data_IF_624974201003
#
_entry.id   IF_624974201003
#
_cell.length_a   1.000
_cell.length_b   1.000
_cell.length_c   1.000
_cell.angle_alpha   90.00
_cell.angle_beta   90.00
_cell.angle_gamma   90.00
#
_symmetry.space_group_name_H-M   'P 1'
#
loop_
_entity.id
_entity.type
_entity.pdbx_description
1 polymer ?
#
# COMPACT_ATOMS: atom_id res chain seq x y z
N UNK A 1 1.66 54.90 -29.84
CA UNK A 1 1.08 54.96 -28.42
C UNK A 1 -0.26 53.87 -28.10
N UNK A 2 0.29 52.69 -27.59
CA UNK A 2 -1.11 51.78 -27.70
C UNK A 2 -0.39 50.66 -26.90
N UNK A 3 -0.46 50.67 -25.81
CA UNK A 3 0.08 49.42 -24.75
C UNK A 3 0.02 47.58 -24.81
N UNK A 4 1.12 47.17 -25.13
CA UNK A 4 1.15 45.65 -24.93
C UNK A 4 1.38 45.47 -23.72
N UNK A 5 -0.37 44.66 -23.10
CA UNK A 5 0.26 44.07 -22.24
C UNK A 5 -0.72 42.65 -21.94
N UNK A 6 0.12 41.73 -22.59
CA UNK A 6 -0.79 40.53 -22.57
C UNK A 6 0.16 39.59 -21.31
N UNK A 7 -1.03 38.99 -20.62
CA UNK A 7 -0.54 37.91 -19.00
C UNK A 7 1.09 37.20 -19.42
N UNK A 8 1.94 37.46 -18.51
CA UNK A 8 3.12 36.24 -19.15
C UNK A 8 3.07 35.11 -18.25
N UNK A 9 3.06 34.13 -18.90
CA UNK A 9 2.82 33.01 -18.02
C UNK A 9 3.96 32.66 -18.12
N UNK A 10 4.76 32.75 -16.86
CA UNK A 10 6.15 32.37 -16.44
C UNK A 10 5.88 30.84 -16.22
N UNK A 11 6.49 30.43 -17.25
CA UNK A 11 7.02 28.75 -17.33
C UNK A 11 7.65 28.17 -15.93
N UNK A 12 7.33 27.81 -15.26
CA UNK A 12 8.47 27.40 -14.29
C UNK A 12 8.49 25.99 -15.00
N UNK A 13 9.80 26.34 -15.18
CA UNK A 13 11.31 24.71 -15.57
C UNK A 13 11.19 23.97 -14.04
N UNK A 14 10.62 22.93 -14.74
CA UNK A 14 10.76 21.75 -13.16
C UNK A 14 11.29 20.50 -14.02
N UNK A 15 12.75 20.98 -13.57
CA UNK A 15 13.87 19.70 -14.04
C UNK A 15 13.66 19.26 -12.65
N UNK A 16 12.89 18.02 -12.16
CA UNK A 16 13.00 17.21 -11.43
C UNK A 16 12.71 15.51 -11.84
N UNK A 17 13.22 14.55 -12.50
CA UNK A 17 13.67 13.53 -12.35
C UNK A 17 13.35 13.15 -11.06
N UNK A 18 12.32 13.18 -10.18
CA UNK A 18 12.27 12.07 -9.06
C UNK A 18 10.63 12.06 -8.53
N UNK A 19 9.85 10.55 -8.53
CA UNK A 19 8.63 11.03 -8.27
C UNK A 19 8.08 10.97 -6.81
N UNK A 20 7.25 12.21 -7.08
CA UNK A 20 5.72 12.20 -5.83
C UNK A 20 6.19 12.93 -4.65
N UNK A 21 5.51 13.52 -3.66
CA UNK A 21 5.92 14.71 -2.91
C UNK A 21 6.30 14.70 -1.48
N UNK A 22 6.93 15.66 -1.31
CA UNK A 22 7.89 15.82 -0.34
C UNK A 22 8.22 14.63 0.91
N UNK A 23 7.96 13.20 1.14
CA UNK A 23 8.38 12.52 2.30
C UNK A 23 7.56 11.68 2.65
N UNK A 24 7.73 10.78 3.60
CA UNK A 24 6.65 9.88 4.06
C UNK A 24 6.52 10.39 5.56
N UNK A 25 5.42 9.93 6.24
CA UNK A 25 4.85 10.00 7.54
C UNK A 25 4.57 8.40 8.15
N UNK A 26 5.59 8.55 8.84
CA UNK A 26 5.45 7.33 9.64
C UNK A 26 5.03 6.76 11.02
N UNK A 27 4.35 5.72 11.13
CA UNK A 27 3.41 5.36 12.16
C UNK A 27 4.21 4.28 12.47
N UNK A 28 4.78 3.37 13.95
CA UNK A 28 4.62 1.89 14.36
C UNK A 28 3.73 1.41 14.86
N UNK A 29 4.05 0.17 14.45
CA UNK A 29 2.86 -0.80 14.91
C UNK A 29 2.99 -0.71 17.17
N UNK A 30 4.13 -0.81 17.46
CA UNK A 30 4.05 -0.64 18.90
C UNK A 30 3.44 0.76 19.43
N UNK A 31 3.02 1.76 18.99
CA UNK A 31 2.54 3.09 19.66
C UNK A 31 1.18 2.64 18.86
N UNK A 32 0.81 1.75 17.89
CA UNK A 32 -0.90 1.51 17.19
C UNK A 32 -1.26 0.39 18.15
N UNK A 33 -1.05 0.27 18.94
CA UNK A 33 -1.00 -1.74 19.94
C UNK A 33 -2.01 -2.19 19.02
N UNK A 34 -1.02 -2.51 18.25
CA UNK A 34 -1.26 -3.92 17.20
C UNK A 34 -0.94 -5.49 18.61
N UNK A 35 -1.73 -6.03 18.41
CA UNK A 35 -1.57 -7.58 18.93
C UNK A 35 -0.28 -8.43 18.08
N UNK A 36 0.38 -8.42 18.55
CA UNK A 36 1.37 -9.51 17.74
C UNK A 36 1.49 -9.21 16.04
N UNK A 37 2.09 -7.84 16.07
CA UNK A 37 2.45 -7.59 14.48
C UNK A 37 2.97 -8.22 13.64
N UNK A 38 2.95 -8.62 12.33
CA UNK A 38 3.74 -8.86 11.58
C UNK A 38 4.32 -8.21 10.60
N UNK A 39 3.95 -6.50 10.80
CA UNK A 39 4.47 -4.87 10.46
C UNK A 39 4.89 -4.69 11.46
N UNK A 40 6.81 -4.08 11.32
CA UNK A 40 7.06 -3.09 12.01
C UNK A 40 6.69 -1.90 12.46
N UNK A 41 6.49 -1.00 10.99
CA UNK A 41 6.53 0.44 10.52
C UNK A 41 5.37 0.36 9.30
N UNK A 42 4.56 1.55 9.02
CA UNK A 42 3.40 1.63 8.53
C UNK A 42 4.37 3.57 7.71
N UNK A 43 4.51 3.76 6.27
CA UNK A 43 4.90 4.35 5.82
C UNK A 43 3.60 4.72 4.92
N UNK A 44 3.15 6.47 5.33
CA UNK A 44 2.26 6.71 4.00
C UNK A 44 2.50 8.08 3.40
N UNK A 45 2.29 8.44 2.31
CA UNK A 45 2.50 9.92 1.75
C UNK A 45 2.29 11.19 2.09
N UNK A 46 2.81 11.90 2.41
CA UNK A 46 3.22 13.22 3.19
C UNK A 46 2.91 14.20 2.00
N UNK A 47 2.08 15.01 2.06
CA UNK A 47 1.88 16.36 1.51
C UNK A 47 0.10 15.79 0.20
N UNK A 48 -0.49 14.48 0.30
CA UNK A 48 -1.43 14.30 -0.36
C UNK A 48 -2.47 14.04 0.54
N UNK A 49 -3.81 14.52 0.60
CA UNK A 49 -5.15 14.87 0.99
C UNK A 49 -5.19 13.22 2.00
N UNK A 50 -5.85 13.07 3.24
CA UNK A 50 -6.13 12.55 3.18
C UNK A 50 -5.26 11.45 4.28
N UNK A 51 -4.03 11.68 4.24
CA UNK A 51 -3.14 10.95 4.80
C UNK A 51 -3.38 9.61 5.97
N UNK A 52 -4.52 10.09 6.85
CA UNK A 52 -4.92 9.47 8.13
C UNK A 52 -5.87 7.96 7.57
N UNK A 53 -6.79 8.20 6.24
CA UNK A 53 -7.22 7.18 5.28
C UNK A 53 -6.05 6.31 4.80
N UNK A 54 -4.94 6.81 4.30
CA UNK A 54 -4.16 6.02 3.88
C UNK A 54 -3.25 5.08 4.65
N UNK A 55 -3.04 5.69 6.39
CA UNK A 55 -2.63 5.01 7.31
C UNK A 55 -3.65 3.38 7.52
N UNK A 56 -5.03 4.23 7.57
CA UNK A 56 -6.21 3.04 8.17
C UNK A 56 -6.03 2.16 7.25
N UNK A 57 -6.25 2.60 6.12
CA UNK A 57 -5.95 1.56 4.66
C UNK A 57 -4.89 0.51 5.51
N UNK A 58 -3.49 0.76 4.95
CA UNK A 58 -2.62 0.20 5.41
C UNK A 58 -2.60 -0.86 6.56
N UNK A 59 -2.80 -0.73 7.79
CA UNK A 59 -3.56 -1.28 8.76
C UNK A 59 -4.74 -1.97 8.32
N UNK A 60 -5.11 -1.90 7.95
CA UNK A 60 -6.07 -2.98 7.35
C UNK A 60 -5.66 -3.80 6.65
N UNK A 61 -4.66 -3.74 5.55
CA UNK A 61 -4.33 -4.67 4.55
C UNK A 61 -3.82 -5.46 5.38
N UNK A 62 -2.59 -5.30 6.48
CA UNK A 62 -2.04 -5.62 7.07
C UNK A 62 -2.22 -6.54 8.10
N UNK A 63 -3.68 -6.37 9.02
CA UNK A 63 -4.57 -6.98 9.08
C UNK A 63 -5.41 -8.18 8.51
N UNK A 64 -5.84 -7.78 7.29
CA UNK A 64 -6.21 -9.07 6.28
C UNK A 64 -5.06 -10.17 6.05
N UNK A 65 -4.33 -9.72 5.72
CA UNK A 65 -3.10 -10.74 5.49
C UNK A 65 -2.56 -11.21 6.29
N UNK A 66 -2.71 -10.86 7.95
CA UNK A 66 -2.10 -11.52 8.69
C UNK A 66 -1.76 -12.76 9.45
N UNK A 67 -3.13 -13.77 9.09
CA UNK A 67 -3.37 -14.98 9.51
C UNK A 67 -2.28 -16.11 8.21
N UNK A 68 -2.35 -15.47 7.14
CA UNK A 68 -1.99 -15.78 5.85
C UNK A 68 -0.27 -15.34 5.92
N UNK A 69 0.42 -14.78 6.48
CA UNK A 69 1.74 -14.03 7.57
C UNK A 69 2.26 -15.34 8.37
N UNK A 70 1.21 -15.26 9.64
CA UNK A 70 1.68 -15.99 10.12
C UNK A 70 1.79 -17.53 10.32
N UNK A 71 0.90 -18.36 9.45
CA UNK A 71 1.03 -19.43 8.67
C UNK A 71 2.27 -20.23 8.03
N UNK A 72 3.13 -18.61 7.63
CA UNK A 72 4.42 -18.80 6.85
C UNK A 72 5.39 -18.36 7.80
N UNK A 73 5.36 -17.90 8.85
CA UNK A 73 6.23 -17.11 9.44
C UNK A 73 6.85 -16.11 9.19
N UNK A 74 6.04 -15.43 8.31
CA UNK A 74 6.75 -14.15 7.75
C UNK A 74 6.31 -12.75 8.19
N UNK A 75 7.62 -12.10 8.33
CA UNK A 75 7.56 -10.70 8.88
C UNK A 75 7.80 -9.81 7.92
N UNK A 76 7.05 -8.68 8.08
CA UNK A 76 7.48 -7.33 7.05
C UNK A 76 8.38 -6.24 7.89
N UNK A 77 9.26 -5.66 7.86
CA UNK A 77 9.87 -4.35 8.69
C UNK A 77 8.79 -3.34 7.83
N UNK A 78 8.62 -3.19 6.98
CA UNK A 78 8.05 -1.77 6.15
C UNK A 78 7.01 -1.78 5.24
N UNK A 79 5.54 -1.87 5.84
CA UNK A 79 4.55 -1.49 4.75
C UNK A 79 4.22 -0.09 4.34
N UNK A 80 4.32 0.19 3.26
CA UNK A 80 4.59 1.80 3.09
C UNK A 80 2.98 1.61 1.39
N UNK A 81 2.78 2.83 1.42
CA UNK A 81 2.14 3.94 0.36
C UNK A 81 3.14 4.34 -1.02
N UNK A 82 2.97 3.70 -1.92
CA UNK A 82 3.26 4.67 -3.28
C UNK A 82 2.57 5.41 -4.08
N UNK A 83 3.09 6.15 -4.93
CA UNK A 83 2.63 6.87 -6.08
C UNK A 83 3.71 7.16 -7.00
N UNK A 84 3.84 6.10 -7.68
CA UNK A 84 5.32 6.62 -8.72
C UNK A 84 4.33 6.85 -9.98
N UNK A 85 5.28 7.38 -10.85
CA UNK A 85 5.32 7.90 -12.14
C UNK A 85 4.29 6.33 -13.10
N UNK A 86 4.88 5.67 -12.85
CA UNK A 86 4.55 4.56 -13.93
C UNK A 86 3.07 3.67 -13.52
N UNK A 87 1.92 3.75 -14.65
CA UNK A 87 0.68 3.56 -13.75
C UNK A 87 0.46 1.87 -13.81
N UNK A 88 1.33 1.14 -14.10
CA UNK A 88 1.00 -0.08 -14.00
C UNK A 88 1.75 -0.75 -13.10
N UNK A 89 2.93 0.02 -11.81
CA UNK A 89 3.33 -0.48 -10.76
C UNK A 89 2.16 -0.39 -9.93
N UNK A 90 1.97 -1.04 -9.41
CA UNK A 90 1.02 -0.90 -7.88
C UNK A 90 1.66 -1.66 -6.88
N UNK A 91 2.60 -2.68 -6.93
CA UNK A 91 3.29 -3.16 -5.26
C UNK A 91 4.76 -3.05 -5.69
N UNK A 92 5.30 -3.22 -4.80
CA UNK A 92 7.12 -3.75 -5.08
C UNK A 92 7.40 -4.21 -3.31
N UNK A 93 7.59 -5.22 -3.58
CA UNK A 93 8.83 -6.32 -2.43
C UNK A 93 10.23 -5.49 -2.50
N UNK A 94 10.78 -5.04 -1.50
CA UNK A 94 12.34 -4.45 -1.37
C UNK A 94 13.05 -5.43 -0.59
N UNK A 95 13.86 -6.55 -0.66
CA UNK A 95 14.71 -7.21 -0.37
C UNK A 95 13.94 -8.34 0.70
N UNK A 96 13.19 -9.19 -0.28
CA UNK A 96 12.43 -10.59 0.16
C UNK A 96 11.36 -10.24 1.84
N UNK A 97 10.54 -8.78 1.57
CA UNK A 97 10.31 -8.46 3.10
C UNK A 97 10.95 -7.67 3.60
N UNK A 98 11.89 -6.88 3.54
CA UNK A 98 12.19 -5.54 4.16
C UNK A 98 11.45 -4.72 3.91
N UNK A 99 10.79 -4.32 2.84
CA UNK A 99 9.69 -3.13 2.62
C UNK A 99 9.24 -3.38 1.37
N UNK A 100 7.89 -3.33 1.64
CA UNK A 100 6.86 -3.85 0.63
C UNK A 100 5.96 -2.38 0.44
N UNK A 101 5.99 -1.63 -0.89
CA UNK A 101 5.15 -0.90 -1.25
C UNK A 101 4.10 -1.29 -2.07
N UNK A 102 2.93 -0.38 -1.98
CA UNK A 102 1.64 -0.44 -2.51
C UNK A 102 1.10 1.17 -2.67
N UNK A 103 0.55 0.84 -4.24
CA UNK A 103 -0.18 1.89 -4.60
C UNK A 103 -1.61 1.99 -3.77
N UNK A 104 -1.46 2.72 -3.42
CA UNK A 104 -3.37 3.05 -2.53
C UNK A 104 -3.93 3.85 -3.23
N UNK A 105 -3.42 4.71 -4.16
CA UNK A 105 -4.73 5.77 -4.83
C UNK A 105 -4.61 5.59 -6.26
N UNK A 106 -5.24 5.91 -7.04
CA UNK A 106 -5.97 5.73 -8.35
C UNK A 106 -4.23 7.22 -9.14
N UNK A 107 -3.86 6.46 -10.48
CA UNK A 107 -2.59 7.25 -10.56
C UNK A 107 -2.73 8.74 -11.48
N UNK A 108 -4.30 8.84 -11.57
CA UNK A 108 -4.93 9.99 -12.18
C UNK A 108 -5.55 10.89 -11.87
N UNK A 109 -5.44 10.46 -10.36
CA UNK A 109 -6.34 11.01 -8.87
C UNK A 109 -5.86 10.65 -7.49
N UNK A 110 -5.35 11.34 -7.58
CA UNK A 110 -4.40 11.26 -5.95
C UNK A 110 -5.53 11.09 -4.87
N UNK A 111 -6.48 11.43 -4.90
CA UNK A 111 -7.77 12.09 -4.19
C UNK A 111 -8.41 10.56 -3.79
N UNK A 112 -8.30 10.12 -5.22
CA UNK A 112 -9.09 8.55 -5.11
C UNK A 112 -8.45 7.32 -4.61
N UNK A 113 -8.77 6.64 -3.51
CA UNK A 113 -8.33 5.34 -3.25
C UNK A 113 -9.03 4.23 -4.15
N UNK A 114 -7.98 3.21 -4.51
CA UNK A 114 -7.91 1.75 -4.91
C UNK A 114 -8.88 1.03 -4.22
N UNK A 115 -10.26 0.62 -4.93
CA UNK A 115 -10.82 -0.74 -3.84
C UNK A 115 -9.81 -1.50 -3.17
N UNK A 116 -10.16 -1.82 -1.63
CA UNK A 116 -9.54 -2.54 -0.56
C UNK A 116 -9.30 -4.12 -1.33
N UNK A 117 -10.16 -4.84 -2.22
CA UNK A 117 -9.76 -6.03 -2.51
C UNK A 117 -8.54 -5.75 -3.78
N UNK A 118 -8.57 -4.98 -4.56
CA UNK A 118 -7.50 -5.06 -5.56
C UNK A 118 -6.38 -4.77 -4.74
N UNK A 119 -6.11 -3.91 -3.70
CA UNK A 119 -5.04 -3.49 -3.57
C UNK A 119 -4.40 -5.01 -2.31
N UNK A 120 -5.22 -5.42 -1.49
CA UNK A 120 -4.91 -6.66 -1.18
C UNK A 120 -4.72 -7.60 -1.99
N UNK A 121 -4.85 -7.82 -3.54
CA UNK A 121 -4.89 -8.56 -3.97
C UNK A 121 -3.06 -8.63 -4.59
N UNK A 122 -2.89 -7.18 -4.81
CA UNK A 122 -1.53 -6.61 -4.81
C UNK A 122 -0.31 -6.95 -3.76
N UNK A 123 -1.13 -6.88 -2.47
CA UNK A 123 -0.36 -7.53 -1.21
C UNK A 123 -0.06 -9.15 -1.45
N UNK A 124 -0.74 -9.50 -1.72
CA UNK A 124 -0.67 -10.94 -1.89
C UNK A 124 0.24 -11.41 -3.15
N UNK A 125 -0.02 -10.66 -4.29
CA UNK A 125 1.32 -10.75 -5.43
C UNK A 125 2.28 -9.78 -4.35
N UNK A 126 2.62 -9.02 -3.76
CA UNK A 126 3.98 -8.67 -3.30
C UNK A 126 4.65 -9.98 -2.09
N UNK A 127 4.16 -10.11 -1.10
CA UNK A 127 4.07 -11.51 -0.29
C UNK A 127 4.97 -12.73 -1.02
N UNK A 128 4.28 -12.99 -2.22
CA UNK A 128 5.19 -14.21 -2.96
C UNK A 128 6.44 -13.75 -3.64
N UNK A 129 6.72 -12.70 -3.69
CA UNK A 129 7.90 -12.54 -3.13
C UNK A 129 8.98 -12.55 -2.45
N UNK A 130 8.57 -12.78 -1.10
CA UNK A 130 9.14 -12.83 -0.07
C UNK A 130 10.32 -14.41 -0.44
N UNK A 131 9.35 -15.49 -1.20
CA UNK A 131 10.12 -16.67 -2.14
C UNK A 131 10.40 -16.85 -3.23
N UNK A 132 9.77 -15.80 -4.37
CA UNK A 132 10.02 -16.14 -5.67
C UNK A 132 10.44 -14.60 -6.26
N UNK A 133 11.38 -15.06 -6.79
CA UNK A 133 11.99 -13.11 -7.62
C UNK A 133 10.97 -12.95 -9.02
N UNK A 134 10.88 -14.29 -9.63
CA UNK A 134 10.15 -13.84 -11.60
C UNK A 134 8.78 -14.30 -11.32
N UNK A 135 8.33 -14.18 -11.93
CA UNK A 135 6.89 -13.89 -12.25
C UNK A 135 6.96 -15.35 -12.90
N UNK A 136 7.46 -16.70 -12.58
CA UNK A 136 7.42 -18.16 -13.20
C UNK A 136 6.01 -18.86 -12.76
N UNK A 137 5.88 -20.52 -13.01
CA UNK A 137 5.14 -20.74 -12.39
C UNK A 137 4.95 -20.86 -10.93
N UNK A 138 6.32 -21.15 -10.14
CA UNK A 138 5.97 -21.27 -8.78
C UNK A 138 5.71 -20.21 -8.37
N UNK A 139 5.87 -19.19 -8.66
CA UNK A 139 5.54 -17.32 -8.04
C UNK A 139 3.50 -17.56 -8.51
N UNK A 140 3.18 -17.92 -9.62
CA UNK A 140 2.15 -18.32 -10.01
C UNK A 140 1.28 -18.86 -9.10
N UNK A 141 1.54 -20.08 -8.49
CA UNK A 141 1.02 -20.91 -7.76
C UNK A 141 0.95 -20.56 -6.49
N UNK A 142 2.29 -20.01 -5.70
CA UNK A 142 2.11 -19.59 -4.29
C UNK A 142 1.19 -18.37 -4.22
N UNK A 143 0.91 -17.25 -5.40
CA UNK A 143 -0.19 -15.99 -5.58
C UNK A 143 -1.03 -16.67 -5.25
N UNK A 144 -1.77 -17.63 -6.30
CA UNK A 144 -2.70 -18.55 -6.12
C UNK A 144 -3.29 -18.76 -4.73
N UNK A 145 -2.25 -19.51 -4.38
CA UNK A 145 -2.86 -19.99 -3.30
C UNK A 145 -3.15 -19.66 -1.88
N UNK A 146 -2.18 -18.23 -1.70
CA UNK A 146 -2.33 -17.11 -1.13
C UNK A 146 -3.65 -16.52 -1.38
N UNK A 147 -4.17 -16.30 -2.25
CA UNK A 147 -5.64 -15.80 -3.24
C UNK A 147 -6.58 -16.80 -2.54
N UNK A 148 -6.77 -18.48 -2.61
CA UNK A 148 -7.23 -18.99 -2.38
C UNK A 148 -7.83 -19.08 -0.42
N UNK A 149 -6.42 -18.96 0.01
CA UNK A 149 -6.44 -18.95 1.42
C UNK A 149 -6.92 -17.84 1.82
N UNK A 150 -7.09 -16.32 1.36
CA UNK A 150 -7.58 -14.89 1.65
C UNK A 150 -8.84 -15.18 1.44
N UNK A 151 -9.39 -15.92 0.08
CA UNK A 151 -11.13 -15.85 -0.02
C UNK A 151 -11.70 -16.98 1.11
N UNK A 152 -10.96 -18.17 1.64
CA UNK A 152 -11.51 -19.12 2.30
C UNK A 152 -11.61 -18.52 4.11
N UNK A 153 -10.63 -17.21 4.16
CA UNK A 153 -10.64 -16.10 5.43
C UNK A 153 -11.78 -15.45 5.18
N UNK A 154 -11.92 -14.67 4.29
CA UNK A 154 -13.97 -13.83 3.82
C UNK A 154 -14.54 -14.76 3.65
N UNK A 155 -15.26 -16.18 2.98
CA UNK A 155 -15.80 -16.91 3.22
C UNK A 155 -16.56 -17.30 5.09
N UNK A 156 -15.47 -17.67 5.54
CA UNK A 156 -15.06 -17.30 7.27
C UNK A 156 -15.48 -16.11 8.30
N UNK A 157 -15.91 -15.14 7.14
CA UNK A 157 -16.22 -13.85 7.76
C UNK A 157 -14.74 -12.98 8.36
N UNK A 158 -14.14 -13.75 8.02
CA UNK A 158 -12.50 -12.93 8.32
C UNK A 158 -12.63 -11.69 7.53
N UNK A 159 -12.35 -10.38 7.77
CA UNK A 159 -12.09 -9.32 7.06
C UNK A 159 -10.87 -8.53 7.57
N UNK A 160 -10.22 -9.11 8.61
CA UNK A 160 -8.99 -8.43 9.67
C UNK A 160 -9.53 -8.16 11.04
N UNK A 161 -8.76 -8.49 11.65
CA UNK A 161 -8.99 -8.04 13.25
C UNK A 161 -9.88 -6.81 13.30
N UNK A 162 -10.82 -6.89 14.45
CA UNK A 162 -11.93 -5.68 14.37
C UNK A 162 -11.82 -4.07 14.93
N UNK A 163 -10.80 -3.50 13.94
CA UNK A 163 -10.52 -2.25 14.03
C UNK A 163 -11.81 -1.00 13.90
N UNK A 164 -12.68 -1.50 13.27
CA UNK A 164 -13.58 -0.62 12.15
C UNK A 164 -15.28 -1.13 12.93
N UNK A 165 -15.15 -1.86 13.96
CA UNK A 165 -16.30 -1.96 15.05
C UNK A 165 -16.54 -0.69 16.07
N UNK A 166 -16.59 1.07 15.09
CA UNK A 166 -17.63 1.24 16.47
C UNK A 166 -18.92 0.93 16.32
N UNK A 167 -19.28 0.36 17.35
CA UNK A 167 -20.58 -0.10 17.78
C UNK A 167 -21.76 1.19 18.09
N UNK A 168 -22.58 1.45 17.03
CA UNK A 168 -22.97 2.51 17.12
C UNK A 168 -24.38 1.98 18.32
N UNK A 169 -24.73 2.94 19.29
CA UNK A 169 -25.76 2.36 19.92
C UNK A 169 -27.04 2.99 19.51
#
# INVERSE_FOLDING_TARGET
MADYGGPQYTGRNRTARDGGPNGVQRSFATSLKEHEPLFDTYEHLSGLERGDAALTMLRKIASTVKPIMSKRGWRVQILAEFLPAEQNLLGLNVNKGYKICIRLRYHNNPDLFLPLEQVVDTMLHELSHIIWGEHDSNFHRLWDELRDEHETLVRKGYTGEGFLGAGRK
#
